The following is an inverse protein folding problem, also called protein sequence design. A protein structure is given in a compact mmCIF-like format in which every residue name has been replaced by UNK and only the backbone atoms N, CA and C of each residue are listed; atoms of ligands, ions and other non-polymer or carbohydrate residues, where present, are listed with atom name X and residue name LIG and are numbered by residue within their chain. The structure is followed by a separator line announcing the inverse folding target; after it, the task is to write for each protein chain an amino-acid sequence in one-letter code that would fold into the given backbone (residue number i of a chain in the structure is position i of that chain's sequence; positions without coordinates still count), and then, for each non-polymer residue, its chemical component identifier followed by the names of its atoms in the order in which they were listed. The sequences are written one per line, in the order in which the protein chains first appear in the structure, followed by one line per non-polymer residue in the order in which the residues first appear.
data_IF_562195858219
#
_entry.id   IF_562195858219
#
_cell.length_a   1.000
_cell.length_b   1.000
_cell.length_c   1.000
_cell.angle_alpha   90.00
_cell.angle_beta   90.00
_cell.angle_gamma   90.00
#
_symmetry.space_group_name_H-M   'P 1'
#
loop_
_entity.id
_entity.type
_entity.pdbx_description
1 polymer ?
#
# COMPACT_ATOMS: atom_id res chain seq x y z
N UNK A 1 4.06 -9.71 2.35
CA UNK A 1 4.46 -8.07 2.23
C UNK A 1 4.38 -7.71 0.95
N UNK A 2 3.78 -6.30 1.32
CA UNK A 2 3.98 -5.39 0.07
C UNK A 2 4.75 -4.52 0.32
N UNK A 3 6.41 -4.54 -0.06
CA UNK A 3 7.25 -3.73 -0.36
C UNK A 3 6.88 -2.37 -1.09
N UNK A 4 6.60 -1.73 -2.10
CA UNK A 4 5.92 -0.50 -2.85
C UNK A 4 5.52 -0.14 -1.95
N UNK A 5 4.56 0.02 -1.28
CA UNK A 5 3.62 0.31 -0.15
C UNK A 5 4.35 0.80 0.95
N UNK A 6 5.55 0.25 1.48
CA UNK A 6 6.44 1.20 2.68
C UNK A 6 7.29 1.94 2.21
N UNK A 7 8.13 1.78 0.51
CA UNK A 7 9.16 2.36 0.34
C UNK A 7 8.63 3.37 -1.01
N UNK A 8 8.34 2.94 -2.00
CA UNK A 8 8.21 3.41 -3.36
C UNK A 8 6.56 4.38 -3.56
N UNK A 9 5.51 3.99 -2.74
CA UNK A 9 4.13 4.51 -3.01
C UNK A 9 4.05 6.30 -2.31
N UNK A 10 3.88 6.84 -3.24
CA UNK A 10 3.99 8.65 -2.91
C UNK A 10 2.54 8.83 -1.99
N UNK A 11 1.67 8.03 -2.10
CA UNK A 11 0.63 8.35 -1.24
C UNK A 11 0.83 7.99 -0.18
N UNK A 12 1.80 6.92 0.04
CA UNK A 12 2.13 6.51 1.42
C UNK A 12 3.01 7.43 2.17
N UNK A 13 4.06 8.26 1.63
CA UNK A 13 4.73 9.10 2.01
C UNK A 13 3.78 10.27 2.19
N UNK A 14 2.50 11.34 1.29
CA UNK A 14 1.84 12.02 2.40
C UNK A 14 1.35 11.63 3.52
N UNK A 15 0.70 10.06 3.72
CA UNK A 15 0.13 10.32 5.01
C UNK A 15 1.57 9.60 5.85
N UNK A 16 2.49 9.58 5.78
CA UNK A 16 3.60 9.71 6.76
C UNK A 16 3.78 11.33 7.07
N UNK A 17 4.23 12.09 5.79
CA UNK A 17 3.68 13.79 6.05
C UNK A 17 2.80 13.97 7.16
N UNK A 18 1.37 13.62 6.72
CA UNK A 18 0.27 14.15 7.66
C UNK A 18 0.51 13.72 9.16
N UNK A 19 1.53 12.39 9.33
CA UNK A 19 1.75 11.76 10.41
C UNK A 19 2.57 12.81 11.37
N UNK A 20 3.79 13.78 10.70
CA UNK A 20 4.74 14.48 11.13
C UNK A 20 3.86 15.34 11.59
N UNK A 21 3.20 16.00 10.40
CA UNK A 21 2.53 17.50 11.13
C UNK A 21 1.49 17.08 12.22
N UNK A 22 0.55 16.15 12.29
CA UNK A 22 -0.03 15.74 13.49
C UNK A 22 1.07 15.40 14.86
N UNK A 23 1.86 15.12 14.71
CA UNK A 23 3.29 15.01 16.04
C UNK A 23 3.41 16.52 16.18
N UNK A 24 3.54 17.32 15.40
CA UNK A 24 4.01 18.83 15.62
C UNK A 24 3.26 19.37 16.00
N UNK A 25 1.56 18.97 15.99
CA UNK A 25 0.42 19.63 16.71
C UNK A 25 0.33 18.72 18.12
N UNK A 26 1.25 17.80 18.44
CA UNK A 26 1.15 16.85 20.00
C UNK A 26 -0.30 16.09 20.17
N UNK A 27 -0.66 16.12 19.29
CA UNK A 27 -2.30 15.19 18.75
C UNK A 27 -1.86 13.74 18.87
N UNK A 28 -2.32 12.69 19.98
CA UNK A 28 -2.66 11.34 19.91
C UNK A 28 -3.30 11.09 18.55
N UNK A 29 -2.33 9.66 18.12
CA UNK A 29 -3.28 9.22 17.50
C UNK A 29 -4.21 7.84 17.86
N UNK A 30 -5.56 7.77 16.91
CA UNK A 30 -6.30 6.35 17.53
C UNK A 30 -5.87 4.76 16.89
N UNK A 31 -5.61 4.36 17.64
CA UNK A 31 -5.27 2.73 17.78
C UNK A 31 -7.14 1.93 17.54
N UNK A 32 -7.08 1.32 15.98
CA UNK A 32 -8.89 0.65 15.64
C UNK A 32 -9.07 -0.37 16.51
N UNK A 33 -9.80 -0.66 16.62
CA UNK A 33 -10.54 -2.11 17.33
C UNK A 33 -9.82 -3.13 16.31
N UNK A 34 -9.45 -4.19 16.74
CA UNK A 34 -8.92 -5.36 16.36
C UNK A 34 -9.84 -5.69 15.32
N UNK A 35 -11.27 -6.01 15.43
CA UNK A 35 -12.32 -5.73 14.57
C UNK A 35 -12.68 -4.97 13.68
N UNK A 36 -12.80 -4.13 13.77
CA UNK A 36 -12.80 -2.79 12.91
C UNK A 36 -11.55 -2.87 11.88
N UNK A 37 -10.11 -3.31 12.24
CA UNK A 37 -9.12 -3.28 11.54
C UNK A 37 -9.26 -4.62 10.23
N UNK A 38 -9.95 -5.55 11.07
CA UNK A 38 -10.32 -7.22 9.68
C UNK A 38 -11.19 -6.64 8.93
N UNK A 39 -12.07 -6.13 9.41
CA UNK A 39 -13.31 -5.37 8.43
C UNK A 39 -12.51 -5.30 7.76
N UNK A 40 -12.08 -3.64 7.89
CA UNK A 40 -11.37 -2.92 6.73
C UNK A 40 -10.71 -3.23 5.75
N UNK A 41 -10.01 -4.77 6.37
CA UNK A 41 -8.98 -5.54 5.48
C UNK A 41 -9.76 -6.46 4.70
N UNK A 42 -11.22 -7.07 4.82
CA UNK A 42 -11.76 -7.99 3.93
C UNK A 42 -12.63 -6.90 2.91
N UNK A 43 -13.04 -5.50 3.56
CA UNK A 43 -13.43 -4.27 2.77
C UNK A 43 -12.71 -4.02 1.28
N UNK A 44 -11.21 -3.88 1.23
CA UNK A 44 -10.37 -3.94 0.21
C UNK A 44 -10.68 -5.16 -0.76
N UNK A 45 -11.02 -6.39 -0.59
CA UNK A 45 -11.44 -7.31 -1.70
C UNK A 45 -12.69 -6.84 -2.01
N UNK A 46 -13.52 -6.40 -0.90
CA UNK A 46 -14.91 -5.94 -1.88
C UNK A 46 -14.60 -5.12 -2.60
N UNK A 47 -14.22 -3.77 -2.75
CA UNK A 47 -13.63 -2.84 -3.50
C UNK A 47 -12.82 -3.15 -4.80
N UNK A 48 -11.89 -4.05 -4.89
CA UNK A 48 -11.40 -4.71 -5.44
C UNK A 48 -11.89 -5.34 -6.57
N UNK A 49 -12.88 -5.93 -5.90
CA UNK A 49 -14.17 -6.80 -6.82
C UNK A 49 -15.17 -5.71 -7.42
N UNK A 50 -15.73 -5.07 -7.02
CA UNK A 50 -16.26 -3.76 -7.43
C UNK A 50 -15.54 -3.30 -8.92
N UNK A 51 -14.18 -2.81 -8.61
CA UNK A 51 -13.74 -2.14 -9.81
C UNK A 51 -13.25 -3.19 -10.48
N UNK A 52 -13.38 -4.59 -10.58
CA UNK A 52 -12.47 -5.21 -11.43
C UNK A 52 -14.17 -5.72 -12.19
N UNK A 53 -16.03 -5.79 -11.53
CA UNK A 53 -16.79 -6.15 -11.94
C UNK A 53 -17.61 -5.24 -12.88
N UNK A 54 -17.27 -3.74 -12.49
CA UNK A 54 -18.13 -2.38 -12.81
C UNK A 54 -17.33 -2.46 -14.46
N UNK A 55 -16.41 -2.57 -15.19
CA UNK A 55 -16.19 -2.50 -16.32
C UNK A 55 -17.19 -3.33 -17.49
N UNK A 56 -17.17 -4.39 -16.97
CA UNK A 56 -18.16 -5.97 -17.13
C UNK A 56 -19.63 -5.49 -17.24
N UNK A 57 -20.47 -4.28 -16.31
CA UNK A 57 -21.32 -4.19 -16.31
C UNK A 57 -21.60 -2.93 -17.35
N UNK A 58 -20.70 -2.28 -17.89
CA UNK A 58 -21.02 -0.98 -18.21
C UNK A 58 -20.14 -0.95 -20.03
N UNK A 59 -19.34 -2.27 -20.16
CA UNK A 59 -19.02 -3.01 -21.44
C UNK A 59 -19.86 -2.71 -22.65
N UNK A 60 -21.20 -3.35 -22.11
CA UNK A 60 -22.44 -3.77 -23.18
C UNK A 60 -23.01 -2.16 -24.05
N UNK A 61 -22.80 -1.15 -23.19
CA UNK A 61 -23.46 0.26 -23.90
C UNK A 61 -22.55 0.94 -24.71
N UNK A 62 -21.25 0.04 -24.57
CA UNK A 62 -20.72 1.30 -26.41
C UNK A 62 -19.72 0.04 -26.55
N UNK A 63 -18.99 -0.41 -27.56
CA UNK A 63 -18.04 -1.50 -28.33
C UNK A 63 -16.65 -0.77 -28.35
N UNK A 64 -16.44 0.89 -27.89
CA UNK A 64 -15.10 1.08 -27.43
C UNK A 64 -14.91 0.89 -25.74
N UNK A 65 -16.17 0.96 -25.17
CA UNK A 65 -15.62 1.11 -23.71
C UNK A 65 -14.89 -0.52 -23.02
N UNK A 66 -14.88 -1.31 -23.61
CA UNK A 66 -14.38 -2.38 -23.19
C UNK A 66 -12.88 -2.28 -23.20
N UNK A 67 -12.01 -1.57 -24.06
CA UNK A 67 -10.87 -1.23 -24.21
C UNK A 67 -10.30 -0.05 -23.58
N UNK A 68 -11.35 0.45 -23.26
CA UNK A 68 -11.35 1.85 -22.47
C UNK A 68 -11.35 1.74 -20.99
N UNK A 69 -12.27 0.09 -20.53
CA UNK A 69 -12.52 -0.44 -18.81
C UNK A 69 -11.45 -1.28 -18.70
N UNK A 70 -10.61 -2.16 -19.62
CA UNK A 70 -9.81 -2.47 -19.86
C UNK A 70 -8.12 -1.66 -18.88
N UNK A 71 -7.93 -0.81 -19.61
CA UNK A 71 -7.00 0.62 -20.02
C UNK A 71 -7.41 1.18 -18.97
N UNK A 72 -8.58 1.18 -18.23
CA UNK A 72 -8.68 2.19 -17.31
C UNK A 72 -9.57 4.09 -17.89
N UNK A 73 -9.10 4.21 -18.99
CA UNK A 73 -9.61 5.30 -20.07
C UNK A 73 -11.09 5.74 -19.97
N UNK A 74 -11.41 7.07 -20.47
CA UNK A 74 -12.35 7.66 -20.50
C UNK A 74 -13.77 7.50 -18.86
N UNK A 75 -14.90 7.02 -19.18
CA UNK A 75 -15.23 7.33 -18.48
C UNK A 75 -15.17 7.17 -16.82
N UNK A 76 -13.98 6.45 -16.83
CA UNK A 76 -13.76 5.16 -15.86
C UNK A 76 -12.03 5.82 -15.27
N UNK A 77 -11.98 7.46 -15.58
CA UNK A 77 -10.94 7.75 -15.70
C UNK A 77 -10.51 8.34 -13.96
N UNK A 78 -11.54 8.60 -13.31
CA UNK A 78 -11.60 9.24 -11.93
C UNK A 78 -11.26 7.56 -11.04
N UNK A 79 -11.01 6.39 -11.83
CA UNK A 79 -10.26 5.21 -10.79
C UNK A 79 -9.21 5.45 -10.75
N UNK A 80 -8.17 6.09 -11.84
CA UNK A 80 -7.01 6.13 -11.77
C UNK A 80 -6.00 7.09 -10.61
N UNK A 81 -7.01 7.85 -9.57
CA UNK A 81 -6.44 8.16 -8.75
C UNK A 81 -6.02 7.70 -7.71
N UNK A 82 -6.47 6.39 -7.84
CA UNK A 82 -6.14 4.69 -7.05
C UNK A 82 -4.79 4.24 -7.68
N UNK A 83 -4.12 4.52 -8.85
CA UNK A 83 -3.45 3.80 -9.91
C UNK A 83 -2.16 4.77 -10.09
N UNK A 84 -3.01 5.79 -10.15
CA UNK A 84 -2.01 6.90 -10.53
C UNK A 84 -0.01 7.08 -9.85
N UNK A 85 -0.10 6.66 -8.91
CA UNK A 85 1.06 6.15 -8.29
C UNK A 85 2.28 5.51 -8.99
N UNK A 86 2.02 4.59 -9.91
CA UNK A 86 2.61 3.94 -11.17
C UNK A 86 2.67 4.26 -12.13
N UNK A 87 1.80 5.33 -12.35
CA UNK A 87 2.25 5.95 -14.10
C UNK A 87 3.04 6.65 -14.46
N UNK A 88 4.03 7.13 -13.64
CA UNK A 88 5.17 7.90 -13.65
C UNK A 88 6.84 7.05 -13.39
N UNK A 89 6.16 5.86 -13.30
CA UNK A 89 7.04 5.10 -12.85
C UNK A 89 7.92 3.62 -14.06
N UNK A 90 7.21 4.05 -15.40
CA UNK A 90 7.08 3.08 -16.14
C UNK A 90 7.51 3.14 -17.69
N UNK A 91 6.80 4.83 -18.03
CA UNK A 91 6.86 5.13 -18.98
C UNK A 91 7.93 6.54 -18.88
N UNK A 92 8.98 7.15 -19.07
CA UNK A 92 9.82 8.26 -19.38
C UNK A 92 8.88 9.20 -20.23
N UNK A 93 8.76 10.47 -19.89
CA UNK A 93 8.15 11.29 -20.24
C UNK A 93 8.46 12.09 -21.81
N UNK A 94 9.08 11.58 -22.60
CA UNK A 94 9.68 11.54 -23.60
C UNK A 94 9.37 10.63 -24.83
N UNK A 95 8.54 10.81 -25.77
CA UNK A 95 8.46 9.81 -27.09
C UNK A 95 7.42 9.37 -27.43
N UNK A 96 6.55 9.32 -28.30
CA UNK A 96 5.71 8.61 -29.08
C UNK A 96 6.09 6.96 -29.16
N UNK A 97 6.14 6.06 -28.74
CA UNK A 97 6.40 4.83 -29.31
C UNK A 97 5.55 3.83 -30.44
N UNK A 98 5.78 3.97 -31.36
CA UNK A 98 4.51 3.74 -32.21
C UNK A 98 4.77 2.51 -32.81
N UNK A 99 4.39 1.18 -32.37
CA UNK A 99 4.43 -0.51 -33.34
C UNK A 99 3.54 -0.84 -34.14
N UNK A 100 3.11 -0.81 -35.45
CA UNK A 100 2.66 -1.60 -35.82
C UNK A 100 0.99 -0.60 -36.17
N UNK A 101 0.94 0.79 -35.57
CA UNK A 101 0.12 1.80 -36.39
C UNK A 101 -1.12 1.78 -34.62
N UNK A 102 -0.34 1.44 -33.66
CA UNK A 102 -0.70 1.48 -32.98
C UNK A 102 0.17 2.43 -31.69
N UNK A 103 -0.44 3.09 -31.14
CA UNK A 103 -0.02 4.49 -30.85
C UNK A 103 0.42 4.00 -28.77
N UNK A 104 1.65 3.65 -28.68
CA UNK A 104 1.92 3.51 -27.27
C UNK A 104 2.16 4.38 -26.44
N UNK A 105 1.71 5.79 -27.31
CA UNK A 105 2.01 7.37 -26.25
C UNK A 105 0.82 7.68 -26.26
N UNK A 106 0.86 8.06 -24.58
CA UNK A 106 -0.53 8.56 -23.84
C UNK A 106 -0.57 9.97 -23.93
N UNK A 107 -2.00 10.33 -24.79
CA UNK A 107 -2.10 11.87 -24.60
C UNK A 107 -3.28 12.13 -23.52
N UNK A 108 -2.63 11.78 -22.15
CA UNK A 108 -3.85 11.40 -20.99
C UNK A 108 -4.05 12.84 -20.18
N UNK A 109 -2.41 13.77 -20.10
CA UNK A 109 -3.07 15.05 -19.45
C UNK A 109 -3.95 15.90 -19.72
N UNK A 110 -4.23 15.64 -21.14
CA UNK A 110 -4.95 17.10 -21.68
C UNK A 110 -6.39 16.35 -22.04
N UNK A 111 -6.82 15.07 -22.05
CA UNK A 111 -8.36 14.64 -22.02
C UNK A 111 -8.62 14.35 -20.59
N UNK A 112 -8.01 14.98 -19.63
CA UNK A 112 -8.32 14.92 -18.10
C UNK A 112 -9.11 16.42 -18.21
N UNK A 113 -9.26 17.38 -18.70
CA UNK A 113 -10.58 18.04 -18.49
C UNK A 113 -11.62 18.60 -19.46
N UNK A 114 -11.77 17.62 -20.93
CA UNK A 114 -12.63 17.80 -21.44
C UNK A 114 -14.09 17.19 -21.41
N UNK A 115 -14.04 16.12 -20.74
CA UNK A 115 -15.26 14.83 -20.73
C UNK A 115 -16.07 14.72 -19.57
N UNK A 116 -16.29 15.71 -18.92
CA UNK A 116 -16.65 15.21 -17.22
C UNK A 116 -17.44 16.33 -16.91
N UNK A 117 -18.51 17.18 -16.92
CA UNK A 117 -19.04 18.28 -15.94
C UNK A 117 -18.19 18.80 -14.87
N UNK A 118 -17.13 20.13 -14.94
CA UNK A 118 -15.95 20.03 -13.97
C UNK A 118 -16.42 20.31 -12.54
N UNK A 119 -17.56 20.44 -12.39
CA UNK A 119 -17.89 20.87 -10.79
C UNK A 119 -18.32 19.30 -9.97
N UNK A 120 -18.53 18.49 -10.71
CA UNK A 120 -18.58 17.43 -10.49
C UNK A 120 -17.50 16.37 -9.82
N UNK A 121 -16.27 16.26 -10.60
CA UNK A 121 -14.77 16.16 -10.64
C UNK A 121 -14.26 16.91 -9.36
N UNK A 122 -14.47 18.24 -9.71
CA UNK A 122 -13.51 18.98 -8.10
C UNK A 122 -14.12 18.73 -6.85
N UNK A 123 -15.49 18.23 -7.02
CA UNK A 123 -16.15 18.14 -5.68
C UNK A 123 -16.13 16.99 -5.07
N UNK A 124 -15.57 15.79 -5.96
CA UNK A 124 -15.38 13.91 -5.27
C UNK A 124 -14.01 14.67 -5.27
N UNK A 125 -13.09 14.84 -5.96
CA UNK A 125 -11.83 15.21 -5.88
C UNK A 125 -11.36 15.72 -4.31
N UNK A 126 -11.70 16.84 -3.99
CA UNK A 126 -11.92 17.56 -2.91
C UNK A 126 -12.19 16.83 -1.59
N UNK A 127 -13.51 16.35 -1.52
CA UNK A 127 -13.87 14.92 -1.01
C UNK A 127 -13.06 14.11 -0.46
N UNK A 128 -13.00 13.58 -1.24
CA UNK A 128 -11.64 12.59 -1.40
C UNK A 128 -10.37 13.00 -0.40
N UNK A 129 -9.86 13.96 -0.78
CA UNK A 129 -8.58 14.63 -0.40
C UNK A 129 -8.76 14.85 1.45
N UNK A 130 -10.02 15.72 1.87
CA UNK A 130 -10.40 16.04 3.18
C UNK A 130 -10.47 15.04 3.55
N UNK A 131 -11.37 13.51 3.32
CA UNK A 131 -11.36 12.32 4.00
C UNK A 131 -10.26 11.90 4.13
N UNK A 132 -9.50 11.37 2.97
CA UNK A 132 -8.09 10.86 3.54
C UNK A 132 -7.28 11.53 4.37
N UNK A 133 -7.45 13.07 4.60
CA UNK A 133 -7.15 13.76 5.18
C UNK A 133 -6.65 13.61 6.63
N UNK A 134 -8.22 13.94 6.75
CA UNK A 134 -8.89 14.04 7.88
C UNK A 134 -8.91 11.98 8.61
N UNK A 135 -8.93 11.41 7.53
CA UNK A 135 -8.73 9.66 8.13
C UNK A 135 -7.24 9.51 8.31
N UNK A 136 -6.64 10.17 7.79
CA UNK A 136 -4.83 9.77 8.35
C UNK A 136 -4.35 10.13 9.29
N UNK A 137 -5.17 11.60 9.44
CA UNK A 137 -4.53 12.74 10.78
C UNK A 137 -5.21 11.96 11.83
N UNK A 138 -6.51 11.30 11.89
CA UNK A 138 -6.72 10.25 13.37
C UNK A 138 -5.90 9.11 13.23
N UNK A 139 -5.60 8.21 11.96
CA UNK A 139 -5.69 7.13 12.23
C UNK A 139 -4.12 6.72 11.16
N UNK A 140 -3.50 6.28 11.75
CA UNK A 140 -1.64 5.97 10.98
C UNK A 140 -2.36 4.78 9.48
N UNK A 141 -2.37 5.75 8.58
CA UNK A 141 -2.06 4.91 7.24
C UNK A 141 -3.61 4.12 7.24
N UNK A 142 -4.17 5.07 7.25
CA UNK A 142 -5.75 4.59 7.31
C UNK A 142 -6.09 3.92 5.96
N UNK A 143 -5.52 4.36 5.34
CA UNK A 143 -5.93 4.12 3.27
C UNK A 143 -5.65 2.80 2.88
N UNK A 144 -4.30 2.79 3.68
CA UNK A 144 -3.23 1.63 3.03
C UNK A 144 -4.01 0.14 3.51
N UNK A 145 -4.91 0.14 4.85
CA UNK A 145 -6.04 -0.65 5.08
C UNK A 145 -6.60 -1.29 3.99
N UNK A 146 -7.26 -0.65 3.25
CA UNK A 146 -8.29 -0.97 2.64
C UNK A 146 -8.24 -0.45 0.90
N UNK A 147 -6.49 -0.60 0.40
CA UNK A 147 -6.47 0.33 -0.73
C UNK A 147 -6.74 -1.05 -1.51
N UNK A 148 -7.28 -0.74 -2.53
CA UNK A 148 -7.59 -1.97 -3.28
C UNK A 148 -5.76 -2.14 -4.72
N UNK A 149 -5.29 -0.84 -5.12
CA UNK A 149 -3.65 -1.60 -5.48
C UNK A 149 -2.99 -2.22 -4.21
N UNK A 150 -3.36 -1.89 -3.21
CA UNK A 150 -2.22 -2.76 -2.09
C UNK A 150 -2.81 -4.72 -2.24
N UNK A 151 -3.82 -4.29 -2.52
CA UNK A 151 -4.29 -5.70 -2.79
C UNK A 151 -3.66 -6.31 -3.88
N UNK A 152 -3.60 -5.89 -5.43
CA UNK A 152 -2.77 -6.02 -6.48
C UNK A 152 -1.41 -6.53 -5.72
N UNK A 153 -0.72 -5.67 -5.88
CA UNK A 153 0.40 -5.90 -4.93
C UNK A 153 0.88 -7.44 -4.27
N UNK A 154 -0.43 -7.38 -3.11
CA UNK A 154 -0.16 -7.97 -2.80
C UNK A 154 -0.21 -9.66 -3.18
N UNK A 155 -1.28 -9.72 -4.48
CA UNK A 155 -1.93 -10.80 -4.91
C UNK A 155 -0.16 -11.11 -5.58
N UNK A 156 -0.03 -10.28 -6.24
CA UNK A 156 1.33 -10.19 -7.33
C UNK A 156 2.38 -11.37 -6.58
N UNK A 157 2.91 -10.69 -5.13
CA UNK A 157 3.51 -11.63 -4.09
C UNK A 157 3.29 -13.00 -3.91
N UNK A 158 1.76 -13.21 -4.03
CA UNK A 158 1.59 -14.83 -3.97
C UNK A 158 1.48 -15.18 -4.68
N UNK A 159 1.73 -15.11 -6.43
CA UNK A 159 1.35 -15.86 -7.46
C UNK A 159 2.92 -16.49 -7.35
N UNK A 160 2.86 -18.02 -7.19
CA UNK A 160 4.19 -19.29 -7.35
C UNK A 160 5.00 -18.60 -9.15
N UNK A 161 4.46 -18.17 -10.01
CA UNK A 161 5.09 -18.22 -11.20
C UNK A 161 6.10 -16.75 -11.04
N UNK A 162 6.09 -16.06 -10.75
CA UNK A 162 6.61 -14.80 -10.16
C UNK A 162 7.50 -14.99 -8.29
N UNK A 163 8.13 -16.46 -8.15
CA UNK A 163 8.36 -16.36 -7.07
C UNK A 163 9.76 -16.46 -6.68
N UNK A 164 10.41 -15.16 -7.75
CA UNK A 164 11.76 -14.68 -7.73
C UNK A 164 11.63 -13.59 -7.05
N UNK A 165 10.32 -12.85 -7.23
CA UNK A 165 9.79 -11.43 -6.84
C UNK A 165 9.54 -11.27 -5.44
N UNK A 166 9.11 -12.15 -4.55
CA UNK A 166 8.98 -11.72 -2.82
C UNK A 166 10.67 -11.55 -2.37
N UNK A 167 11.30 -11.09 -2.96
CA UNK A 167 12.63 -10.52 -2.25
C UNK A 167 12.64 -10.56 -1.13
N UNK A 168 11.69 -9.89 -0.12
CA UNK A 168 11.67 -9.12 1.22
C UNK A 168 11.07 -10.21 2.02
N UNK A 169 11.53 -10.69 2.52
CA UNK A 169 10.67 -11.68 3.65
C UNK A 169 11.13 -11.26 5.40
N UNK A 170 10.11 -11.01 6.14
CA UNK A 170 10.19 -11.02 7.50
C UNK A 170 9.92 -12.32 8.22
N UNK A 171 11.14 -12.23 8.66
CA UNK A 171 11.07 -14.06 9.78
C UNK A 171 11.65 -13.66 10.91
N UNK A 172 10.35 -14.59 12.14
CA UNK A 172 10.52 -14.21 13.52
C UNK A 172 11.61 -15.51 14.31
N UNK A 173 11.63 -15.58 15.17
CA UNK A 173 12.57 -16.86 16.01
C UNK A 173 11.90 -16.96 17.11
N UNK A 174 12.09 -17.91 16.94
CA UNK A 174 10.67 -18.33 18.28
C UNK A 174 11.29 -18.23 19.37
N UNK A 175 12.47 -19.34 20.02
CA UNK A 175 13.08 -18.87 20.83
C UNK A 175 13.51 -18.19 21.54
N UNK A 176 13.46 -16.64 20.89
CA UNK A 176 14.22 -15.41 21.14
C UNK A 176 13.07 -14.44 21.44
N UNK A 177 11.47 -14.95 21.06
CA UNK A 177 9.98 -13.94 21.31
C UNK A 177 9.88 -14.07 22.57
N UNK A 178 9.76 -13.11 23.47
CA UNK A 178 9.02 -13.36 25.00
C UNK A 178 7.58 -12.66 24.89
N UNK A 179 7.10 -12.34 23.37
CA UNK A 179 5.26 -11.71 23.61
C UNK A 179 5.81 -10.48 23.89
N UNK A 180 6.81 -9.60 24.38
CA UNK A 180 6.11 -8.36 24.45
C UNK A 180 5.56 -7.20 24.24
N UNK A 181 4.75 -7.30 23.04
CA UNK A 181 3.70 -7.04 22.29
C UNK A 181 4.15 -5.35 21.87
N UNK A 182 5.44 -5.18 21.71
CA UNK A 182 6.44 -4.35 21.12
C UNK A 182 5.45 -3.70 19.45
N UNK A 183 5.87 -4.80 18.94
CA UNK A 183 5.46 -5.12 17.57
C UNK A 183 4.16 -4.26 17.11
N UNK A 184 3.06 -4.77 17.48
CA UNK A 184 1.96 -4.77 17.70
C UNK A 184 1.80 -3.40 18.05
N UNK A 185 2.23 -2.42 18.35
CA UNK A 185 2.18 -0.97 19.42
C UNK A 185 3.07 -0.58 18.78
N UNK A 186 3.68 -0.66 17.62
CA UNK A 186 4.48 0.14 16.24
C UNK A 186 4.15 0.07 15.43
N UNK A 187 3.13 -0.85 14.84
CA UNK A 187 2.78 -1.55 13.70
C UNK A 187 2.17 -0.55 12.93
N UNK A 188 1.93 0.95 11.89
CA UNK A 188 1.00 1.44 11.79
C UNK A 188 -0.37 1.35 11.00
N UNK A 189 0.02 0.05 10.41
CA UNK A 189 -1.36 -0.92 10.14
C UNK A 189 -2.10 -2.05 11.02
N UNK A 190 -1.23 -2.15 12.09
CA UNK A 190 -1.72 -2.69 13.40
C UNK A 190 -1.74 -4.55 12.74
N UNK A 191 -1.14 -4.54 12.26
CA UNK A 191 -0.49 -6.30 11.82
C UNK A 191 -0.56 -7.18 12.89
N UNK A 192 -1.47 -8.09 13.50
CA UNK A 192 -1.30 -8.45 14.59
C UNK A 192 -0.81 -9.95 14.88
N UNK A 193 -0.30 -10.78 13.56
CA UNK A 193 0.20 -11.76 13.26
C UNK A 193 1.28 -11.71 13.30
N UNK A 194 2.02 -10.65 13.52
CA UNK A 194 3.32 -10.38 13.67
C UNK A 194 3.63 -10.98 15.71
N UNK A 195 2.53 -10.47 16.27
CA UNK A 195 2.72 -10.74 17.51
C UNK A 195 2.01 -12.37 17.57
N UNK A 196 1.34 -12.80 17.36
CA UNK A 196 0.28 -13.98 17.36
C UNK A 196 0.81 -15.16 16.99
N UNK A 197 1.81 -15.27 15.79
CA UNK A 197 2.79 -16.42 15.13
C UNK A 197 3.84 -16.56 16.18
N UNK A 198 4.34 -17.94 16.05
CA UNK A 198 5.22 -18.77 16.85
C UNK A 198 6.60 -18.30 16.12
N UNK A 199 6.50 -18.76 15.11
CA UNK A 199 7.93 -18.09 14.14
C UNK A 199 7.49 -18.33 12.72
N UNK A 200 8.75 -18.34 11.97
CA UNK A 200 8.83 -18.17 10.45
C UNK A 200 8.28 -17.18 9.70
N UNK A 201 8.09 -17.36 8.46
CA UNK A 201 7.70 -15.50 7.99
C UNK A 201 6.46 -15.18 8.28
N UNK A 202 6.48 -14.00 8.60
CA UNK A 202 5.10 -13.55 9.89
C UNK A 202 4.31 -12.74 8.52
N UNK A 203 4.89 -12.44 7.44
CA UNK A 203 4.82 -11.40 6.44
C UNK A 203 3.46 -11.35 5.74
N UNK A 204 2.01 -11.05 6.64
CA UNK A 204 0.78 -11.01 5.92
C UNK A 204 0.61 -9.88 4.69
N UNK A 205 -0.71 -10.24 3.91
CA UNK A 205 -0.79 -9.40 2.39
C UNK A 205 -1.09 -7.90 2.81
N UNK A 206 -1.45 -7.44 4.42
CA UNK A 206 -1.75 -5.98 4.96
C UNK A 206 0.01 -5.38 5.11
N UNK A 207 0.96 -6.07 5.60
CA UNK A 207 1.74 -5.76 5.98
C UNK A 207 3.08 -5.15 4.71
N UNK A 208 2.94 -3.70 5.16
CA UNK A 208 3.45 -2.96 3.79
C UNK A 208 5.56 -2.38 4.24
N UNK A 209 5.78 -4.05 4.67
CA UNK A 209 7.12 -3.92 4.85
C UNK A 209 7.80 -2.99 5.42
N UNK A 210 7.35 -2.02 6.40
CA UNK A 210 8.23 -0.79 6.91
C UNK A 210 9.71 -0.74 8.05
N UNK A 211 9.46 -2.10 8.65
CA UNK A 211 10.49 -2.87 9.13
C UNK A 211 10.23 -1.77 10.61
N UNK A 212 9.58 -1.40 10.91
CA UNK A 212 9.22 -0.74 12.27
C UNK A 212 9.40 -1.62 13.72
N UNK A 213 8.87 -2.76 13.24
CA UNK A 213 8.87 -3.60 14.21
C UNK A 213 9.95 -4.34 14.49
N UNK A 214 11.35 -4.42 13.46
CA UNK A 214 12.85 -4.90 13.68
C UNK A 214 13.03 -3.85 14.21
N UNK A 215 13.30 -2.48 14.00
CA UNK A 215 14.26 -1.42 14.94
C UNK A 215 13.52 -1.42 16.14
N UNK A 216 12.16 -1.52 16.31
CA UNK A 216 11.86 -0.94 17.75
C UNK A 216 11.90 -2.58 18.66
N UNK A 217 12.43 -3.65 17.68
CA UNK A 217 12.35 -4.97 19.02
C UNK A 217 13.46 -5.08 19.90
N UNK A 218 13.06 -5.26 21.47
CA UNK A 218 14.09 -5.23 22.33
C UNK A 218 15.11 -6.35 22.55
N UNK A 219 14.53 -7.64 22.00
CA UNK A 219 15.47 -8.86 22.02
C UNK A 219 16.64 -8.78 20.34
N UNK A 220 17.76 -9.17 20.81
CA UNK A 220 18.59 -9.13 19.47
C UNK A 220 18.24 -9.98 18.58
N UNK A 221 18.11 -10.20 17.11
CA UNK A 221 17.87 -11.82 16.58
C UNK A 221 16.64 -12.19 17.00
N UNK A 222 15.48 -11.55 17.22
CA UNK A 222 14.04 -12.03 17.31
C UNK A 222 13.26 -11.82 16.12
N UNK A 223 13.59 -10.34 14.98
CA UNK A 223 13.22 -10.42 13.92
C UNK A 223 13.86 -10.05 12.97
N UNK A 224 13.91 -10.64 12.57
CA UNK A 224 14.68 -10.61 10.61
C UNK A 224 14.50 -10.07 9.29
N UNK A 225 14.77 -9.12 8.57
CA UNK A 225 14.71 -9.10 7.09
C UNK A 225 15.24 -9.97 6.00
N UNK A 226 14.73 -10.56 5.43
CA UNK A 226 15.54 -11.79 4.39
C UNK A 226 15.68 -11.14 2.97
N UNK A 227 16.46 -10.77 2.74
CA UNK A 227 16.33 -10.10 1.02
C UNK A 227 17.07 -11.05 0.42
N UNK A 228 16.37 -11.69 -0.83
CA UNK A 228 16.95 -13.02 -1.77
C UNK A 228 18.04 -13.80 -0.55
N UNK A 229 17.44 -14.41 0.41
CA UNK A 229 17.94 -15.33 1.77
C UNK A 229 18.97 -14.67 2.80
N UNK A 230 19.64 -13.75 2.24
CA UNK A 230 20.21 -13.13 2.87
C UNK A 230 19.52 -12.32 4.31
N UNK A 231 20.32 -12.34 5.38
CA UNK A 231 19.95 -10.97 6.52
C UNK A 231 20.09 -9.83 5.98
N UNK A 232 19.60 -8.98 5.83
CA UNK A 232 19.83 -7.46 5.92
C UNK A 232 19.67 -6.68 6.54
N UNK A 233 18.56 -6.85 7.72
CA UNK A 233 18.10 -5.97 8.70
C UNK A 233 17.99 -7.06 9.98
N UNK A 234 18.65 -6.97 11.11
CA UNK A 234 17.95 -7.75 12.69
C UNK A 234 17.60 -6.85 13.57
N UNK A 235 17.09 -6.91 14.23
CA UNK A 235 16.65 -6.69 15.67
C UNK A 235 17.37 -6.51 16.47
N UNK A 236 17.93 -5.26 17.14
CA UNK A 236 19.60 -4.91 18.41
C UNK A 236 19.10 -4.88 19.67
N UNK A 237 19.22 -5.11 20.68
CA UNK A 237 19.45 -4.82 21.49
C UNK A 237 19.29 -3.54 21.90
N UNK A 238 17.86 -2.76 21.91
CA UNK A 238 18.62 -1.36 22.54
C UNK A 238 18.15 -1.03 24.04
N UNK A 239 18.50 -2.35 24.82
CA UNK A 239 18.50 -2.07 26.49
C UNK A 239 19.39 -2.24 26.85
N UNK A 240 20.45 -2.63 25.65
CA UNK A 240 22.19 -3.01 26.04
C UNK A 240 22.76 -1.79 25.12
N UNK A 241 23.46 -0.64 25.46
CA UNK A 241 24.14 -0.35 24.51
C UNK A 241 25.37 -0.93 23.77
N UNK A 242 25.41 -0.95 21.86
CA UNK A 242 26.29 -1.65 21.64
C UNK A 242 27.94 -0.84 22.38
N UNK A 243 28.35 -1.80 22.67
CA UNK A 243 30.73 -1.64 23.15
C UNK A 243 30.96 -1.17 22.08
N UNK A 244 30.30 -0.78 21.03
CA UNK A 244 31.15 -0.33 19.77
C UNK A 244 30.68 1.54 19.18
N UNK A 245 31.58 2.24 19.73
CA UNK A 245 31.12 3.70 18.84
C UNK A 245 32.78 3.50 18.04
#
# INVERSE_FOLDING_TARGET
GRFFCGWICPFGLYMDVITIFRKTFKKRYFLLPISFNKFLDKFRYLIFAIIFAIPFFIAPLHSQSFQLALFFAGPFKHWTIFLGPLETLIVPDSGAWIIYGLNLSYPYVRDVMFYSTGFFIQFNAILFIILTFVGSFLVRRLWCRFCPLGLSFAVLNKVKGFSWLPIVHLDKSEEKCTKCGVCKRVCPTQVTEVYENKGGNVSTSICTHCFRCVEMCPYEGCLSVKVAGKSVLSSRNWLEPSETE
#
